data_IF_959807139331
#
_entry.id   IF_959807139331
#
_cell.length_a   1.000
_cell.length_b   1.000
_cell.length_c   1.000
_cell.angle_alpha   90.00
_cell.angle_beta   90.00
_cell.angle_gamma   90.00
#
_symmetry.space_group_name_H-M   'P 1'
#
loop_
_entity.id
_entity.type
_entity.pdbx_description
1 polymer ?
#
# COMPACT_ATOMS: atom_id res chain seq x y z
N UNK A 1 18.77 -16.88 -14.18
CA UNK A 1 18.92 -15.74 -12.48
C UNK A 1 20.51 -14.48 -12.03
N UNK A 2 19.63 -13.26 -12.49
CA UNK A 2 20.73 -12.14 -12.36
C UNK A 2 20.35 -11.60 -11.08
N UNK A 3 21.47 -12.05 -10.22
CA UNK A 3 21.25 -11.30 -9.00
C UNK A 3 21.72 -9.88 -9.28
N UNK A 4 20.98 -8.80 -9.38
CA UNK A 4 20.78 -7.37 -9.66
C UNK A 4 21.38 -7.14 -7.95
N UNK A 5 22.14 -7.60 -7.63
CA UNK A 5 23.04 -7.05 -6.00
C UNK A 5 23.79 -5.82 -6.23
N UNK A 6 22.99 -4.18 -7.00
CA UNK A 6 23.89 -3.15 -6.20
C UNK A 6 22.72 -2.30 -6.47
N UNK A 7 21.40 -1.81 -6.50
CA UNK A 7 20.87 -0.48 -6.99
C UNK A 7 20.25 -0.30 -5.31
N UNK A 8 20.33 0.83 -5.72
CA UNK A 8 20.08 2.28 -4.17
C UNK A 8 19.00 1.97 -3.25
N UNK A 9 19.16 2.05 -2.31
CA UNK A 9 18.20 1.97 -1.07
C UNK A 9 16.64 2.46 -1.15
N UNK A 10 15.41 1.20 -1.11
CA UNK A 10 14.47 1.27 -2.01
C UNK A 10 14.02 0.78 -0.06
N UNK A 11 12.73 1.64 0.19
CA UNK A 11 12.16 1.00 1.37
C UNK A 11 10.79 0.52 0.49
N UNK A 12 9.95 -0.27 1.02
CA UNK A 12 8.61 -0.77 0.89
C UNK A 12 7.19 -1.01 1.66
N UNK A 13 6.48 -0.89 1.02
CA UNK A 13 5.20 -1.53 1.69
C UNK A 13 4.11 -2.12 0.66
N UNK A 14 3.93 -3.47 1.24
CA UNK A 14 3.11 -4.74 0.92
C UNK A 14 1.41 -4.33 0.71
N UNK A 15 0.61 -4.04 0.04
CA UNK A 15 -0.71 -3.88 0.12
C UNK A 15 -1.00 -5.06 -0.52
N UNK A 16 -2.36 -6.18 0.33
CA UNK A 16 -2.69 -7.05 -0.09
C UNK A 16 -4.40 -6.76 -0.21
N UNK A 17 -5.02 -7.46 -1.47
CA UNK A 17 -6.31 -7.04 -1.26
C UNK A 17 -7.11 -7.76 -0.70
N UNK A 18 -8.03 -7.04 -0.24
CA UNK A 18 -8.96 -7.67 0.85
C UNK A 18 -10.19 -8.60 0.31
N UNK A 19 -9.96 -10.02 0.36
CA UNK A 19 -11.03 -11.01 -0.40
C UNK A 19 -12.68 -11.13 0.08
N UNK A 20 -12.44 -10.14 1.51
CA UNK A 20 -13.86 -9.87 1.70
C UNK A 20 -15.08 -8.58 0.72
N UNK A 21 -14.16 -8.32 0.53
CA UNK A 21 -14.97 -6.67 -0.53
C UNK A 21 -15.64 -7.21 -2.22
N UNK A 22 -16.31 -7.71 -1.82
CA UNK A 22 -16.91 -8.83 -2.99
C UNK A 22 -17.35 -7.87 -4.62
N UNK A 23 -17.72 -6.66 -4.31
CA UNK A 23 -17.49 -5.91 -6.03
C UNK A 23 -17.16 -4.29 -5.55
N UNK A 24 -15.89 -3.78 -5.85
CA UNK A 24 -15.92 -2.68 -5.19
C UNK A 24 -15.84 -1.81 -6.80
N UNK A 25 -16.48 -2.39 -7.40
CA UNK A 25 -16.26 -1.38 -9.23
C UNK A 25 -15.04 -1.22 -9.72
N UNK A 26 -13.76 -0.76 -9.16
CA UNK A 26 -12.44 -0.22 -9.10
C UNK A 26 -11.65 -0.28 -8.27
N UNK A 27 -10.42 0.50 -8.84
CA UNK A 27 -9.52 0.44 -7.88
C UNK A 27 -9.75 2.01 -6.22
N UNK A 28 -10.39 2.85 -6.84
CA UNK A 28 -10.97 3.72 -5.89
C UNK A 28 -11.69 3.23 -4.70
N UNK A 29 -12.39 2.57 -4.98
CA UNK A 29 -13.54 1.95 -3.85
C UNK A 29 -12.94 0.41 -2.97
N UNK A 30 -12.02 -0.49 -4.09
CA UNK A 30 -11.21 -1.45 -3.35
C UNK A 30 -10.54 -1.16 -1.83
N UNK A 31 -10.96 -2.06 -1.48
CA UNK A 31 -10.46 -2.47 0.78
C UNK A 31 -9.04 -2.98 0.10
N UNK A 32 -8.11 -2.54 0.86
CA UNK A 32 -6.78 -3.37 0.96
C UNK A 32 -6.40 -3.37 2.56
N UNK A 33 -5.67 -4.14 2.57
CA UNK A 33 -4.70 -4.57 4.14
C UNK A 33 -3.13 -4.75 3.61
N UNK A 34 -2.72 -3.53 4.35
CA UNK A 34 -1.09 -3.08 4.13
C UNK A 34 -0.06 -3.26 5.68
N UNK A 35 1.32 -3.95 4.87
CA UNK A 35 2.04 -3.75 6.13
C UNK A 35 3.63 -3.85 5.24
N UNK A 36 4.42 -3.76 6.30
CA UNK A 36 5.27 -3.51 5.99
C UNK A 36 6.69 -4.83 6.23
N UNK A 37 6.03 -5.47 6.72
CA UNK A 37 6.04 -6.84 7.43
C UNK A 37 5.48 -8.08 7.58
N UNK A 38 5.02 -9.35 7.29
CA UNK A 38 3.92 -10.43 7.29
C UNK A 38 3.41 -10.44 8.62
N UNK A 39 3.72 -9.96 9.34
CA UNK A 39 3.23 -10.10 10.94
C UNK A 39 2.07 -9.13 11.22
N UNK A 40 2.64 -8.17 10.92
CA UNK A 40 1.58 -6.72 10.61
C UNK A 40 0.22 -7.07 10.09
N UNK A 41 -0.06 -8.26 9.20
CA UNK A 41 -1.08 -8.84 8.46
C UNK A 41 -1.52 -9.75 8.69
N UNK A 42 -0.50 -10.63 9.95
CA UNK A 42 -0.84 -11.85 10.74
C UNK A 42 -2.41 -11.81 11.51
N UNK A 43 -2.51 -10.74 12.08
CA UNK A 43 -3.94 -9.90 12.48
C UNK A 43 -5.28 -9.92 11.99
N UNK A 44 -5.80 -10.81 11.45
CA UNK A 44 -7.13 -10.85 10.81
C UNK A 44 -8.44 -10.04 11.24
N UNK A 45 -8.03 -8.34 12.23
CA UNK A 45 -8.64 -7.50 12.94
C UNK A 45 -7.90 -6.41 12.38
N UNK A 46 -6.98 -6.93 11.58
CA UNK A 46 -6.09 -5.29 10.51
C UNK A 46 -7.34 -4.66 9.85
N UNK A 47 -7.83 -3.34 10.04
CA UNK A 47 -8.73 -2.99 9.35
C UNK A 47 -8.33 -3.03 7.79
N UNK A 48 -9.34 -3.29 7.04
CA UNK A 48 -8.89 -3.15 5.63
C UNK A 48 -9.17 -1.74 4.65
N UNK A 49 -8.46 -1.11 4.64
CA UNK A 49 -8.08 0.43 4.08
C UNK A 49 -8.29 1.18 2.64
N UNK A 50 -8.89 1.76 2.35
CA UNK A 50 -8.88 2.30 0.83
C UNK A 50 -7.24 2.48 0.25
N UNK A 51 -6.47 2.45 -0.84
CA UNK A 51 -5.66 3.68 -1.35
C UNK A 51 -5.59 5.03 -1.39
N UNK A 52 -4.82 5.85 -1.41
CA UNK A 52 -4.23 6.99 -1.48
C UNK A 52 -4.66 7.36 -2.95
N UNK A 53 -4.88 8.64 -3.31
CA UNK A 53 -5.33 8.86 -4.99
C UNK A 53 -3.57 8.83 -5.52
N UNK A 54 -3.02 9.68 -4.60
CA UNK A 54 -1.09 9.07 -5.30
C UNK A 54 -0.78 7.88 -5.70
N UNK A 55 -1.26 6.53 -4.84
CA UNK A 55 -1.24 5.02 -5.18
C UNK A 55 -1.79 4.72 -6.08
N UNK A 56 -3.04 5.57 -6.43
CA UNK A 56 -3.85 5.29 -7.66
C UNK A 56 -2.99 5.76 -8.92
N UNK A 57 -2.73 6.74 -8.68
CA UNK A 57 -1.78 7.10 -9.44
C UNK A 57 -0.52 6.60 -10.17
N UNK A 58 0.14 6.18 -8.68
CA UNK A 58 1.69 4.86 -9.04
C UNK A 58 1.06 3.49 -9.57
N UNK A 59 0.09 3.04 -9.71
CA UNK A 59 -0.25 1.63 -10.18
C UNK A 59 -1.31 2.53 -11.50
N UNK A 60 -1.63 3.50 -11.99
CA UNK A 60 -1.72 3.45 -13.36
C UNK A 60 -0.48 3.64 -14.09
N UNK A 61 0.43 4.85 -13.52
CA UNK A 61 1.85 4.70 -14.01
C UNK A 61 2.59 3.36 -14.64
N UNK A 62 2.48 2.43 -13.75
CA UNK A 62 2.81 1.35 -13.64
C UNK A 62 2.32 0.41 -14.45
N UNK A 63 0.62 0.20 -14.66
CA UNK A 63 0.38 -0.26 -15.52
C UNK A 63 -0.66 -1.65 -14.99
N UNK A 64 -0.47 -2.13 -13.81
CA UNK A 64 -0.43 -3.21 -13.25
C UNK A 64 -2.21 -3.29 -12.56
N UNK A 65 -2.92 -2.53 -13.23
CA UNK A 65 -4.52 -2.37 -12.01
C UNK A 65 -5.17 -3.88 -11.77
N UNK A 66 -5.17 -4.26 -13.07
CA UNK A 66 -5.65 -5.44 -12.74
C UNK A 66 -5.13 -6.82 -11.83
N UNK A 67 -3.81 -6.78 -11.87
CA UNK A 67 -3.05 -7.66 -10.50
C UNK A 67 -3.44 -6.98 -9.35
N UNK A 68 -3.14 -5.52 -9.19
CA UNK A 68 -3.48 -4.86 -8.04
C UNK A 68 -4.98 -5.13 -7.31
N UNK A 69 -5.89 -5.00 -8.42
CA UNK A 69 -7.27 -5.73 -7.61
C UNK A 69 -8.31 -6.97 -7.62
N UNK A 70 -7.14 -7.68 -8.30
CA UNK A 70 -6.85 -9.56 -8.21
C UNK A 70 -5.84 -9.81 -7.03
N UNK A 71 -4.75 -9.64 -6.83
CA UNK A 71 -3.98 -9.59 -5.58
C UNK A 71 -3.40 -8.70 -4.72
N UNK A 72 -3.20 -7.33 -5.62
CA UNK A 72 -2.41 -6.52 -4.31
C UNK A 72 -1.24 -6.20 -5.11
N UNK A 73 -0.73 -5.07 -4.50
CA UNK A 73 0.54 -4.71 -4.96
C UNK A 73 1.57 -4.12 -3.83
N UNK A 74 3.31 -4.35 -4.15
CA UNK A 74 3.99 -3.66 -3.28
C UNK A 74 4.54 -2.34 -4.02
N UNK A 75 4.13 -1.60 -3.02
CA UNK A 75 4.91 0.10 -3.17
C UNK A 75 6.46 0.17 -2.99
N UNK A 76 7.04 0.79 -3.82
CA UNK A 76 8.55 0.83 -3.74
C UNK A 76 8.88 2.27 -4.01
N UNK A 77 9.67 2.49 -2.65
CA UNK A 77 9.84 4.12 -2.32
C UNK A 77 10.94 4.49 -2.83
N UNK A 78 11.88 5.73 -3.23
CA UNK A 78 13.19 5.74 -3.32
C UNK A 78 13.42 7.70 -2.91
N UNK A 79 14.21 8.10 -2.32
CA UNK A 79 14.61 9.59 -2.56
C UNK A 79 15.41 9.91 -2.96
N UNK A 80 15.39 9.46 -4.52
CA UNK A 80 16.45 9.97 -5.43
C UNK A 80 15.70 9.30 -6.87
N UNK A 81 16.25 10.76 -7.69
CA UNK A 81 15.45 10.58 -8.93
C UNK A 81 15.48 9.61 -9.92
N UNK A 82 14.86 9.47 -10.62
CA UNK A 82 14.51 8.04 -11.58
C UNK A 82 14.16 8.57 -12.59
N UNK A 83 14.75 7.30 -13.75
CA UNK A 83 14.52 7.67 -15.10
C UNK A 83 13.31 6.92 -15.77
N UNK A 84 12.94 5.69 -14.69
CA UNK A 84 11.57 4.66 -15.62
C UNK A 84 10.46 5.72 -15.56
N UNK A 85 9.73 5.73 -16.26
CA UNK A 85 8.58 6.41 -16.41
C UNK A 85 7.41 5.94 -14.95
N UNK A 86 7.69 4.92 -14.61
CA UNK A 86 6.62 4.14 -13.95
C UNK A 86 7.17 4.55 -12.25
N UNK A 87 8.20 5.03 -12.46
CA UNK A 87 8.53 6.20 -10.98
C UNK A 87 7.91 7.56 -11.38
N UNK A 88 6.84 7.74 -10.62
CA UNK A 88 6.05 9.34 -10.30
C UNK A 88 6.60 9.80 -8.72
N UNK A 89 7.29 10.94 -9.56
CA UNK A 89 7.53 12.37 -8.27
C UNK A 89 6.13 12.50 -7.50
N UNK A 90 6.75 13.03 -6.27
CA UNK A 90 5.80 13.37 -5.20
C UNK A 90 6.97 14.33 -4.59
N UNK A 91 6.36 15.40 -4.30
CA UNK A 91 7.03 16.58 -3.61
C UNK A 91 6.32 17.03 -2.36
N UNK A 92 7.48 17.28 -1.31
CA UNK A 92 6.67 17.27 0.13
C UNK A 92 5.94 18.99 -0.09
N UNK A 93 4.62 18.99 0.84
CA UNK A 93 3.75 20.33 0.68
C UNK A 93 3.64 20.49 1.87
N UNK A 94 3.44 19.83 2.91
CA UNK A 94 3.14 20.08 4.71
C UNK A 94 3.70 19.53 5.18
N UNK A 95 4.42 19.66 6.40
CA UNK A 95 4.57 18.61 7.69
C UNK A 95 3.99 19.11 8.75
N UNK A 96 3.67 18.01 9.41
CA UNK A 96 3.29 18.32 11.32
C UNK A 96 4.29 17.58 12.04
N UNK A 97 4.63 17.94 13.15
CA UNK A 97 5.40 17.21 13.80
C UNK A 97 5.10 17.80 14.92
N UNK A 98 5.15 16.62 15.94
CA UNK A 98 4.58 17.05 17.37
C UNK A 98 6.02 17.52 17.75
N UNK A 99 6.02 18.44 19.26
CA UNK A 99 7.31 19.42 19.30
C UNK A 99 8.12 18.45 20.43
N UNK A 100 7.53 16.98 21.00
CA UNK A 100 8.38 16.17 21.03
C UNK A 100 9.45 15.38 20.61
N UNK A 101 10.91 14.86 21.67
CA UNK A 101 11.73 14.09 20.78
C UNK A 101 11.41 12.67 19.64
N UNK A 102 10.68 12.33 20.80
CA UNK A 102 9.86 10.65 20.10
C UNK A 102 8.59 11.70 19.49
N UNK A 103 8.01 12.38 19.10
CA UNK A 103 6.62 12.97 18.55
C UNK A 103 6.78 12.28 17.11
N UNK A 104 5.26 12.07 16.59
CA UNK A 104 5.29 11.24 15.76
C UNK A 104 5.07 12.47 14.16
N UNK A 105 6.11 12.47 13.18
CA UNK A 105 5.92 13.50 12.53
C UNK A 105 5.35 12.85 11.09
N UNK A 106 3.98 13.66 10.33
CA UNK A 106 3.30 13.13 8.91
C UNK A 106 3.55 14.19 7.99
N UNK A 107 3.66 14.16 6.88
CA UNK A 107 4.27 14.88 5.58
C UNK A 107 3.44 14.46 4.62
N UNK A 108 2.58 15.69 4.25
CA UNK A 108 1.51 15.33 3.30
C UNK A 108 2.54 15.42 1.76
N UNK A 109 2.49 14.70 0.85
CA UNK A 109 3.32 15.09 -0.41
C UNK A 109 1.93 15.38 -1.12
N UNK A 110 2.50 15.90 -2.76
CA UNK A 110 1.63 15.66 -3.68
C UNK A 110 2.08 15.66 -4.75
N UNK A 111 1.48 15.48 -6.27
CA UNK A 111 1.57 14.94 -7.43
C UNK A 111 0.87 15.40 -8.03
N UNK A 112 1.01 16.48 -9.11
CA UNK A 112 -0.44 17.42 -9.80
C UNK A 112 -1.30 17.93 -8.82
N UNK A 113 -2.25 18.17 -9.18
CA UNK A 113 -3.63 18.96 -8.64
C UNK A 113 -3.83 17.88 -7.45
N UNK A 114 -4.04 16.85 -7.98
CA UNK A 114 -5.18 15.73 -7.11
C UNK A 114 -4.47 14.59 -6.58
N UNK A 115 -3.58 13.99 -6.86
CA UNK A 115 -2.52 13.02 -6.08
C UNK A 115 -1.93 13.71 -5.04
N UNK A 116 -2.29 12.41 -3.69
CA UNK A 116 -1.86 13.25 -2.77
C UNK A 116 -1.38 11.65 -1.98
N UNK A 117 -0.37 11.66 -1.34
CA UNK A 117 0.38 10.58 -0.40
C UNK A 117 0.72 11.23 1.30
N UNK A 118 0.36 10.91 2.36
CA UNK A 118 0.87 11.20 3.49
C UNK A 118 1.55 10.11 4.02
N UNK A 119 2.38 10.52 4.54
CA UNK A 119 4.15 9.53 4.59
C UNK A 119 3.89 10.39 6.57
N UNK A 120 3.96 8.73 7.12
CA UNK A 120 4.47 8.86 8.75
C UNK A 120 6.04 8.34 8.67
N UNK A 121 6.87 9.46 9.75
CA UNK A 121 8.17 8.75 10.35
C UNK A 121 7.77 7.85 11.03
N UNK A 122 8.72 6.57 10.44
CA UNK A 122 9.03 5.39 11.74
C UNK A 122 9.81 5.84 12.09
N UNK A 123 9.63 5.50 13.84
CA UNK A 123 10.65 5.60 14.64
C UNK A 123 11.02 4.32 14.80
N UNK A 124 12.60 4.38 14.37
CA UNK A 124 13.58 3.16 15.06
C UNK A 124 14.21 3.06 16.25
N UNK A 125 13.85 1.98 17.35
CA UNK A 125 15.13 1.93 18.90
C UNK A 125 16.60 1.94 18.03
N UNK A 126 16.76 1.82 17.04
CA UNK A 126 18.43 1.17 16.54
C UNK A 126 18.77 2.40 15.94
N UNK A 127 18.12 3.41 15.00
CA UNK A 127 19.22 4.64 14.57
C UNK A 127 18.16 5.90 14.51
N UNK A 128 18.67 6.83 14.87
CA UNK A 128 18.12 8.26 14.33
C UNK A 128 16.68 8.07 13.31
N UNK A 129 15.40 8.44 13.59
CA UNK A 129 14.70 8.35 12.23
C UNK A 129 15.39 9.35 10.76
N UNK A 130 15.36 8.52 10.24
CA UNK A 130 15.80 9.42 8.58
C UNK A 130 14.56 10.63 8.62
N UNK A 131 15.04 11.66 8.36
CA UNK A 131 14.26 12.74 8.08
C UNK A 131 13.48 12.61 7.22
N UNK A 132 11.85 13.02 6.81
CA UNK A 132 11.44 12.45 5.51
C UNK A 132 11.77 13.69 4.20
N UNK A 133 12.11 12.82 3.13
CA UNK A 133 12.94 13.75 2.18
C UNK A 133 12.27 14.79 1.03
N UNK A 134 12.16 15.53 1.02
CA UNK A 134 11.82 16.47 -0.08
C UNK A 134 10.80 16.23 -1.16
N UNK A 135 11.62 15.28 -1.41
CA UNK A 135 11.12 14.93 -2.71
C UNK A 135 11.18 13.02 -2.43
N UNK A 136 10.20 12.52 -2.96
CA UNK A 136 9.80 10.74 -3.09
C UNK A 136 9.46 10.35 -4.62
N UNK A 137 10.47 8.95 -5.26
CA UNK A 137 9.61 8.74 -6.17
C UNK A 137 8.97 6.96 -5.38
N UNK A 138 7.73 7.23 -6.30
CA UNK A 138 6.99 6.02 -5.83
C UNK A 138 6.58 5.19 -6.73
N UNK A 139 6.67 4.04 -6.82
CA UNK A 139 6.21 3.37 -8.14
C UNK A 139 5.50 2.16 -7.80
N UNK A 140 4.78 1.31 -8.29
CA UNK A 140 3.84 0.00 -7.71
C UNK A 140 4.21 -1.43 -8.40
N UNK A 141 4.83 -2.04 -7.71
CA UNK A 141 4.95 -3.70 -8.47
C UNK A 141 3.96 -4.82 -8.62
N UNK A 142 3.43 -5.86 -9.05
CA UNK A 142 3.48 -6.90 -8.90
C UNK A 142 3.53 -7.73 -7.29
N UNK A 143 2.96 -7.97 -7.30
CA UNK A 143 3.18 -9.21 -5.82
C UNK A 143 4.38 -10.14 -6.16
N UNK A 144 5.43 -10.34 -4.95
CA UNK A 144 6.39 -11.09 -5.74
C UNK A 144 5.12 -12.63 -5.38
N UNK A 145 5.35 -13.70 -5.95
CA UNK A 145 4.79 -14.81 -5.59
C UNK A 145 5.02 -15.51 -4.38
N UNK A 146 5.94 -15.64 -4.03
CA UNK A 146 5.92 -15.84 -2.28
C UNK A 146 4.90 -15.02 -1.38
N UNK A 147 4.95 -13.44 -1.20
CA UNK A 147 4.08 -12.95 -0.90
C UNK A 147 2.62 -13.48 -1.12
N UNK A 148 1.96 -13.49 -2.24
CA UNK A 148 0.75 -14.60 -2.63
C UNK A 148 0.45 -15.56 -2.17
N UNK A 149 1.22 -16.45 -2.23
CA UNK A 149 1.78 -17.60 -1.73
C UNK A 149 1.21 -17.68 0.02
N UNK A 150 1.90 -16.46 1.15
CA UNK A 150 2.16 -16.78 2.07
C UNK A 150 0.61 -16.07 2.41
N UNK A 151 -0.01 -15.14 1.68
CA UNK A 151 -1.03 -14.05 2.14
C UNK A 151 -2.34 -15.72 1.79
N UNK A 152 -2.43 -16.58 0.60
CA UNK A 152 -3.22 -17.66 0.84
C UNK A 152 -3.44 -18.44 1.88
N UNK A 153 -2.06 -18.87 2.40
CA UNK A 153 -1.64 -19.52 3.35
C UNK A 153 -1.97 -19.28 4.21
N UNK A 154 -2.51 -17.81 4.82
CA UNK A 154 -2.77 -16.77 5.85
C UNK A 154 -4.65 -16.51 6.02
N UNK A 155 -4.87 -17.03 4.68
CA UNK A 155 -5.99 -16.81 4.82
C UNK A 155 -7.13 -15.42 4.66
N UNK A 156 -5.58 -14.24 4.05
CA UNK A 156 -6.26 -12.83 3.50
C UNK A 156 -6.63 -12.98 2.38
N UNK A 157 -7.08 -13.82 1.55
CA UNK A 157 -8.00 -13.89 0.35
C UNK A 157 -9.51 -14.61 0.77
N UNK A 158 -9.47 -14.90 1.74
CA UNK A 158 -10.39 -16.00 2.37
C UNK A 158 -11.87 -14.83 2.29
N UNK A 159 -12.87 -14.93 1.83
CA UNK A 159 -14.46 -14.21 1.62
C UNK A 159 -14.65 -14.87 2.83
N UNK A 160 -15.58 -14.24 3.55
CA UNK A 160 -16.29 -14.81 4.20
C UNK A 160 -17.22 -15.85 4.13
N UNK A 161 -17.16 -17.19 4.90
CA UNK A 161 -17.47 -18.04 4.61
C UNK A 161 -19.29 -18.80 4.36
N UNK A 162 -19.48 -17.45 3.76
CA UNK A 162 -20.83 -17.96 3.21
C UNK A 162 -21.73 -16.84 2.46
N UNK A 163 -21.14 -17.36 1.19
CA UNK A 163 -21.44 -17.31 0.00
C UNK A 163 -20.77 -18.05 -1.58
N UNK A 164 -20.58 -19.38 -1.36
CA UNK A 164 -20.72 -20.26 -2.74
C UNK A 164 -22.29 -19.84 -3.17
N UNK A 165 -22.18 -18.56 -4.12
CA UNK A 165 -22.97 -17.80 -4.50
C UNK A 165 -23.87 -19.02 -5.82
N UNK A 166 -25.02 -19.65 -5.52
CA UNK A 166 -25.38 -20.48 -6.33
C UNK A 166 -26.17 -19.91 -7.67
N UNK A 167 -25.83 -19.98 -8.98
CA UNK A 167 -25.92 -19.71 -10.38
C UNK A 167 -27.11 -18.57 -10.45
N UNK A 168 -28.21 -19.07 -9.51
CA UNK A 168 -29.29 -18.17 -9.16
C UNK A 168 -29.34 -17.24 -8.72
N UNK A 169 -28.05 -16.88 -7.78
CA UNK A 169 -28.12 -15.83 -7.12
C UNK A 169 -27.64 -14.47 -8.41
N UNK A 170 -27.36 -14.73 -9.46
CA UNK A 170 -26.54 -13.64 -10.12
C UNK A 170 -27.75 -13.02 -11.31
N UNK A 171 -29.19 -13.36 -11.18
CA UNK A 171 -30.62 -13.09 -12.12
C UNK A 171 -30.76 -11.59 -10.56
N UNK A 172 -30.28 -11.91 -9.55
CA UNK A 172 -31.03 -10.75 -8.49
C UNK A 172 -29.81 -10.08 -8.38
N UNK A 173 -30.22 -8.33 -8.26
CA UNK A 173 -28.98 -7.35 -8.24
C UNK A 173 -29.30 -7.22 -6.60
N UNK A 174 -27.38 -7.36 -6.57
CA UNK A 174 -27.70 -7.43 -5.72
C UNK A 174 -27.57 -5.68 -4.58
N UNK A 175 -28.55 -5.70 -3.61
CA UNK A 175 -28.49 -4.42 -2.80
C UNK A 175 -27.41 -3.83 -2.50
N UNK A 176 -26.86 -2.80 -2.47
CA UNK A 176 -26.43 -1.64 -2.23
C UNK A 176 -25.27 -2.60 -1.00
N UNK A 177 -23.86 -2.53 -0.73
CA UNK A 177 -23.08 -2.81 0.38
C UNK A 177 -22.83 -1.47 1.08
N UNK A 178 -23.05 -1.68 1.90
CA UNK A 178 -22.45 -0.67 3.05
C UNK A 178 -21.34 0.11 2.95
N UNK A 179 -21.61 1.56 2.42
CA UNK A 179 -20.42 2.69 2.74
C UNK A 179 -19.30 2.18 3.59
N UNK A 180 -18.08 2.49 3.15
CA UNK A 180 -16.98 1.83 3.89
C UNK A 180 -16.91 3.09 5.34
N UNK A 181 -16.89 2.78 6.46
CA UNK A 181 -16.67 3.39 7.43
C UNK A 181 -15.30 4.31 7.94
N UNK A 182 -15.68 5.41 7.80
CA UNK A 182 -14.56 6.41 8.15
C UNK A 182 -13.54 6.64 6.91
N UNK A 183 -13.27 7.58 6.26
CA UNK A 183 -12.22 7.94 4.87
C UNK A 183 -11.00 7.93 5.59
N UNK A 184 -10.82 6.99 6.48
CA UNK A 184 -8.93 6.31 6.27
C UNK A 184 -8.65 5.73 5.06
N UNK A 185 -7.17 6.37 5.14
CA UNK A 185 -6.78 5.85 3.48
C UNK A 185 -5.16 5.19 4.16
N UNK A 186 -4.75 4.39 3.10
CA UNK A 186 -2.95 3.76 3.62
C UNK A 186 -2.09 4.76 4.09
N UNK A 187 -1.49 5.33 5.43
CA UNK A 187 -0.56 5.82 5.39
C UNK A 187 0.87 5.14 4.48
N UNK A 188 1.51 6.14 4.21
CA UNK A 188 2.97 5.02 4.30
C UNK A 188 4.19 5.23 4.96
N UNK A 189 5.11 4.44 5.32
CA UNK A 189 5.58 4.44 5.61
C UNK A 189 7.27 5.34 5.30
N UNK A 190 8.01 6.15 5.74
CA UNK A 190 8.84 6.83 5.88
C UNK A 190 10.24 5.64 5.34
N UNK A 191 11.25 6.24 5.24
CA UNK A 191 12.54 5.50 5.13
C UNK A 191 13.20 5.24 6.45
N UNK A 192 13.52 3.83 6.33
CA UNK A 192 14.12 3.28 7.29
C UNK A 192 15.69 3.37 7.60
N UNK A 193 16.39 2.79 8.39
CA UNK A 193 18.17 2.58 8.16
C UNK A 193 18.24 1.24 7.23
N UNK A 194 17.38 0.26 7.29
CA UNK A 194 17.48 -1.16 6.81
C UNK A 194 16.41 -1.52 5.89
N UNK A 195 16.34 -1.53 4.76
CA UNK A 195 15.01 -2.03 3.79
C UNK A 195 13.93 -3.21 4.47
N UNK A 196 12.96 -2.88 4.08
CA UNK A 196 12.01 -3.13 4.41
C UNK A 196 11.70 -4.96 4.06
N UNK A 197 11.55 -5.91 4.34
CA UNK A 197 11.35 -7.16 4.14
C UNK A 197 10.11 -8.27 4.40
N UNK A 198 9.25 -8.25 3.70
CA UNK A 198 7.82 -8.34 4.09
C UNK A 198 7.91 -9.92 4.59
N UNK A 199 8.86 -10.97 4.18
CA UNK A 199 9.25 -12.03 4.93
C UNK A 199 10.25 -12.54 5.30
N UNK A 200 10.94 -11.20 6.47
CA UNK A 200 12.64 -11.27 6.54
C UNK A 200 13.95 -10.94 5.80
#
# INVERSE_FOLDING_TARGET
MRNIEREGKYWTLTILRNGKDEDPGGLEDSEFRFGRFNFELSDSETDATRIPSGLMTAVGASGIEEEALETGFVVEMRDREQEDPRWVEFSSTATVSDISPWGRSRTLYSCGECSTLEFIKIHSCSSRPADLPRRIWVRACELPAPVVLWAMDNGVYDADKSRQMRLDYWLDSPGQTPAPRDDKVIPMPGPIGRPYGFMG
#
